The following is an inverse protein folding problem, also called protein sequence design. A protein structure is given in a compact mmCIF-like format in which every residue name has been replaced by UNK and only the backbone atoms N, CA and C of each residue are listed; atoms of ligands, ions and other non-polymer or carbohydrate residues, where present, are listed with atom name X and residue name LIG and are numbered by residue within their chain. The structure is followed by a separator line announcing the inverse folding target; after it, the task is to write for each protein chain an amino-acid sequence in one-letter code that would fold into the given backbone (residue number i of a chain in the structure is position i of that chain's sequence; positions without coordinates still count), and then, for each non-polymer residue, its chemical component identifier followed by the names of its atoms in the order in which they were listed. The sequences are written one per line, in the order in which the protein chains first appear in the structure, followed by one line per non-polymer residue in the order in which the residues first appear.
data_IF_696915389986
#
_entry.id   IF_696915389986
#
_cell.length_a   1.000
_cell.length_b   1.000
_cell.length_c   1.000
_cell.angle_alpha   90.00
_cell.angle_beta   90.00
_cell.angle_gamma   90.00
#
_symmetry.space_group_name_H-M   'P 1'
#
loop_
_entity.id
_entity.type
_entity.pdbx_description
1 polymer ?
#
# COMPACT_ATOMS: atom_id res chain seq x y z
N UNK A 1 23.83 18.89 6.42
CA UNK A 1 22.85 18.41 7.38
C UNK A 1 22.98 17.49 7.75
N UNK A 2 23.69 17.05 9.22
CA UNK A 2 23.02 16.08 9.57
C UNK A 2 22.35 15.98 10.72
N UNK A 3 22.08 14.78 10.91
CA UNK A 3 20.28 14.39 11.73
C UNK A 3 20.30 15.06 13.00
N UNK A 4 21.80 15.53 13.92
CA UNK A 4 22.33 16.14 14.83
C UNK A 4 21.81 17.81 14.20
N UNK A 5 21.98 18.16 13.20
CA UNK A 5 21.35 19.50 12.98
C UNK A 5 19.71 19.81 12.65
N UNK A 6 19.33 19.25 11.99
CA UNK A 6 18.09 18.93 12.48
C UNK A 6 16.99 18.93 13.55
N UNK A 7 17.70 18.15 14.44
CA UNK A 7 17.19 18.04 16.27
C UNK A 7 17.54 19.43 16.65
N UNK A 8 18.86 19.73 16.30
CA UNK A 8 19.21 20.92 17.10
C UNK A 8 17.63 22.29 16.40
N UNK A 9 17.39 22.22 15.08
CA UNK A 9 16.72 23.25 14.71
C UNK A 9 15.10 22.50 15.16
N UNK A 10 14.52 21.92 15.32
CA UNK A 10 13.43 21.36 15.89
C UNK A 10 13.05 21.50 17.60
N UNK A 11 14.33 21.79 18.08
CA UNK A 11 14.68 22.12 19.68
C UNK A 11 14.18 23.79 19.78
N UNK A 12 14.54 24.68 18.41
CA UNK A 12 14.53 25.84 18.56
C UNK A 12 13.04 26.04 18.18
N UNK A 13 12.15 25.21 17.91
CA UNK A 13 10.87 26.02 17.81
C UNK A 13 9.80 25.76 18.58
N UNK A 14 9.19 26.71 18.90
CA UNK A 14 7.96 26.48 19.87
C UNK A 14 7.49 25.23 19.86
N UNK A 15 6.81 24.81 21.34
CA UNK A 15 6.53 23.84 21.71
C UNK A 15 5.17 23.16 20.68
N UNK A 16 4.55 23.89 20.43
CA UNK A 16 3.29 23.80 19.51
C UNK A 16 3.88 23.18 18.50
N UNK A 17 5.03 23.31 17.54
CA UNK A 17 5.63 23.41 16.57
C UNK A 17 6.06 22.00 16.49
N UNK A 18 7.16 22.00 17.86
CA UNK A 18 7.41 20.42 18.27
C UNK A 18 6.87 19.04 18.26
N UNK A 19 5.16 19.53 18.56
CA UNK A 19 4.03 18.35 18.87
C UNK A 19 3.54 18.45 17.67
N UNK A 20 3.54 19.28 16.43
CA UNK A 20 2.80 19.07 15.23
C UNK A 20 4.32 18.29 14.51
N UNK A 21 5.34 18.68 14.46
CA UNK A 21 6.31 17.58 13.50
C UNK A 21 6.10 15.90 14.21
N UNK A 22 6.06 15.78 15.69
CA UNK A 22 6.26 14.66 15.98
C UNK A 22 4.54 13.70 15.63
N UNK A 23 3.83 14.53 15.26
CA UNK A 23 2.28 14.33 14.85
C UNK A 23 2.27 13.77 13.58
N UNK A 24 3.07 14.32 13.07
CA UNK A 24 2.97 14.25 11.68
C UNK A 24 4.12 13.15 11.03
N UNK A 25 5.31 13.41 12.04
CA UNK A 25 6.15 11.99 11.63
C UNK A 25 5.59 10.60 12.02
N UNK A 26 5.00 10.71 12.97
CA UNK A 26 4.03 9.80 13.44
C UNK A 26 3.40 9.24 12.57
N UNK A 27 2.47 9.90 11.92
CA UNK A 27 1.48 9.62 11.09
C UNK A 27 2.04 9.57 9.15
N UNK A 28 3.44 9.90 9.04
CA UNK A 28 3.94 9.29 8.09
C UNK A 28 4.44 8.07 7.73
N UNK A 29 5.04 7.65 9.19
CA UNK A 29 5.09 6.23 10.01
C UNK A 29 4.14 4.97 9.18
N UNK A 30 2.97 5.51 9.79
CA UNK A 30 1.83 4.69 9.62
C UNK A 30 1.69 4.50 8.21
N UNK A 31 1.28 5.40 7.39
CA UNK A 31 0.95 5.84 5.76
C UNK A 31 1.54 4.75 5.53
N UNK A 32 2.75 4.92 5.50
CA UNK A 32 3.98 3.78 4.72
C UNK A 32 3.82 2.30 4.95
N UNK A 33 3.06 2.10 6.30
CA UNK A 33 3.24 0.62 6.86
C UNK A 33 1.87 -0.12 5.87
N UNK A 34 0.92 0.83 5.84
CA UNK A 34 -0.55 0.93 5.31
C UNK A 34 -0.05 0.42 4.04
N UNK A 35 0.86 1.36 2.76
CA UNK A 35 0.80 1.48 1.92
C UNK A 35 1.39 0.01 1.65
N UNK A 36 2.45 -0.24 2.35
CA UNK A 36 3.92 -1.24 2.51
C UNK A 36 2.60 -2.74 2.38
N UNK A 37 1.42 -3.04 3.15
CA UNK A 37 0.51 -4.01 3.41
C UNK A 37 -0.03 -3.79 2.10
N UNK A 38 -0.47 -2.94 2.29
CA UNK A 38 -1.29 -2.94 0.64
C UNK A 38 -0.84 -3.74 -0.22
N UNK A 39 0.50 -3.33 -0.76
CA UNK A 39 1.56 -3.57 -1.55
C UNK A 39 1.48 -5.11 -1.69
N UNK A 40 1.55 -5.51 -0.25
CA UNK A 40 2.05 -7.05 -0.45
C UNK A 40 0.63 -7.87 -0.45
N UNK A 41 -0.21 -7.39 0.19
CA UNK A 41 -1.41 -8.33 -0.24
C UNK A 41 -1.87 -7.93 -1.59
N UNK A 42 -1.47 -7.15 -2.28
CA UNK A 42 -2.09 -6.80 -4.10
C UNK A 42 -0.68 -7.66 -4.68
N UNK A 43 0.12 -7.99 -3.97
CA UNK A 43 0.66 -8.87 -4.86
C UNK A 43 0.66 -10.15 -4.96
N UNK A 44 0.50 -10.56 -3.58
CA UNK A 44 -0.06 -11.84 -3.03
C UNK A 44 -1.50 -12.41 -4.16
N UNK A 45 -2.90 -11.34 -3.93
CA UNK A 45 -3.89 -11.61 -4.60
C UNK A 45 -3.54 -11.61 -6.07
N UNK A 46 -2.77 -11.14 -6.83
CA UNK A 46 -2.09 -11.20 -8.41
C UNK A 46 -1.55 -12.18 -8.67
N UNK A 47 -0.53 -12.57 -7.24
CA UNK A 47 0.00 -14.31 -7.97
C UNK A 47 -1.28 -15.33 -7.71
N UNK A 48 -2.39 -15.31 -6.94
CA UNK A 48 -3.16 -15.92 -6.78
C UNK A 48 -4.13 -16.30 -7.72
N UNK A 49 -4.32 -15.32 -8.66
CA UNK A 49 -5.55 -14.98 -9.63
C UNK A 49 -4.30 -15.18 -11.19
N UNK A 50 -3.08 -15.43 -11.01
CA UNK A 50 -2.08 -15.91 -12.15
C UNK A 50 -2.45 -17.29 -12.37
N UNK A 51 -1.97 -17.77 -11.18
CA UNK A 51 -1.81 -19.55 -10.82
C UNK A 51 -2.99 -20.21 -10.35
N UNK A 52 -3.99 -19.67 -9.79
CA UNK A 52 -4.65 -20.59 -9.30
C UNK A 52 -6.30 -20.54 -10.65
N UNK A 53 -6.50 -21.60 -11.26
CA UNK A 53 -7.56 -21.68 -12.75
C UNK A 53 -8.70 -21.80 -12.07
N UNK A 54 -8.82 -21.80 -11.15
CA UNK A 54 -10.60 -21.91 -10.21
C UNK A 54 -10.95 -20.38 -10.08
N UNK A 55 -9.86 -19.54 -9.80
CA UNK A 55 -10.08 -17.86 -10.03
C UNK A 55 -10.50 -16.99 -11.47
N UNK A 56 -10.27 -17.80 -12.68
CA UNK A 56 -10.50 -17.58 -13.98
C UNK A 56 -11.09 -18.73 -14.85
N UNK A 57 -11.89 -19.74 -13.90
CA UNK A 57 -12.70 -20.38 -14.31
C UNK A 57 -13.68 -19.87 -15.54
N UNK A 58 -14.54 -18.89 -15.03
CA UNK A 58 -15.97 -18.60 -15.90
C UNK A 58 -15.06 -17.25 -16.35
N UNK A 59 -13.90 -16.54 -16.86
CA UNK A 59 -13.38 -16.19 -17.59
C UNK A 59 -13.33 -16.59 -18.70
N UNK A 60 -12.41 -17.93 -18.50
CA UNK A 60 -12.60 -18.91 -19.78
C UNK A 60 -13.37 -19.26 -20.43
N UNK A 61 -14.72 -19.45 -19.93
CA UNK A 61 -15.88 -19.69 -20.58
C UNK A 61 -16.39 -18.85 -21.43
N UNK A 62 -16.41 -17.06 -21.35
CA UNK A 62 -16.16 -15.96 -22.38
C UNK A 62 -15.40 -16.76 -23.39
N UNK A 63 -14.01 -17.05 -23.49
CA UNK A 63 -13.72 -17.08 -24.82
C UNK A 63 -14.01 -18.44 -25.43
N UNK A 64 -14.82 -19.71 -24.93
CA UNK A 64 -15.44 -20.61 -25.49
C UNK A 64 -16.48 -19.96 -26.67
N UNK A 65 -16.27 -20.48 -27.72
CA UNK A 65 -17.35 -20.85 -28.91
C UNK A 65 -18.97 -20.70 -28.31
N UNK A 66 -19.58 -19.63 -28.27
CA UNK A 66 -21.12 -19.94 -27.74
C UNK A 66 -21.78 -20.87 -28.85
N UNK A 67 -22.43 -22.15 -28.26
CA UNK A 67 -23.22 -23.01 -28.86
C UNK A 67 -24.40 -22.74 -28.42
N UNK A 68 -24.93 -21.74 -29.19
CA UNK A 68 -27.10 -21.32 -29.61
C UNK A 68 -27.35 -22.95 -29.78
N UNK A 69 -27.96 -23.27 -28.99
CA UNK A 69 -29.40 -24.09 -29.13
C UNK A 69 -30.00 -24.20 -29.66
N UNK A 70 -30.28 -25.11 -30.99
CA UNK A 70 -30.92 -25.06 -32.08
C UNK A 70 -32.22 -25.68 -31.81
#
# INVERSE_FOLDING_TARGET
MTTLDIIKEIQGLPLQKRIYIIEKAIQSIRKQEDKNQLEAASKALYLDYLNDKELTAFTNLDFENFYEAR
#
